data_IF_686112486017
#
_entry.id   IF_686112486017
#
_cell.length_a   1.000
_cell.length_b   1.000
_cell.length_c   1.000
_cell.angle_alpha   90.00
_cell.angle_beta   90.00
_cell.angle_gamma   90.00
#
_symmetry.space_group_name_H-M   'P 1'
#
loop_
_entity.id
_entity.type
_entity.pdbx_description
1 polymer ?
#
# COMPACT_ATOMS: atom_id res chain seq x y z
N UNK A 1 54.31 -12.00 -18.15
CA UNK A 1 53.07 -12.58 -17.97
C UNK A 1 52.67 -12.38 -16.70
N UNK A 2 53.22 -12.32 -15.83
CA UNK A 2 52.76 -12.47 -14.32
C UNK A 2 51.72 -11.06 -14.02
N UNK A 3 52.46 -9.72 -14.44
CA UNK A 3 51.76 -8.11 -14.62
C UNK A 3 50.37 -8.30 -15.37
N UNK A 4 50.15 -9.26 -16.45
CA UNK A 4 48.90 -9.18 -17.06
C UNK A 4 47.82 -10.01 -15.86
N UNK A 5 48.24 -11.22 -15.80
CA UNK A 5 47.06 -11.86 -15.17
C UNK A 5 47.34 -11.26 -13.44
N UNK A 6 47.91 -10.33 -12.86
CA UNK A 6 47.43 -9.67 -11.87
C UNK A 6 46.20 -8.42 -12.17
N UNK A 7 46.76 -7.95 -13.63
CA UNK A 7 45.67 -6.95 -13.40
C UNK A 7 44.54 -7.39 -14.37
N UNK A 8 44.39 -8.68 -15.38
CA UNK A 8 43.09 -9.41 -15.72
C UNK A 8 42.44 -10.06 -14.48
N UNK A 9 42.77 -10.47 -13.19
CA UNK A 9 42.56 -10.58 -12.09
C UNK A 9 41.58 -9.40 -11.39
N UNK A 10 42.39 -8.71 -11.18
CA UNK A 10 41.64 -7.04 -10.36
C UNK A 10 40.66 -6.90 -11.37
N UNK A 11 40.84 -6.93 -12.32
CA UNK A 11 39.47 -6.21 -13.40
C UNK A 11 38.24 -7.15 -13.36
N UNK A 12 38.22 -8.50 -13.26
CA UNK A 12 37.44 -9.46 -12.74
C UNK A 12 36.61 -9.39 -11.04
N UNK A 13 37.86 -9.37 -9.95
CA UNK A 13 37.40 -8.87 -9.21
C UNK A 13 36.32 -7.51 -8.42
N UNK A 14 36.53 -6.53 -9.95
CA UNK A 14 35.52 -5.16 -9.82
C UNK A 14 34.60 -5.55 -10.30
N UNK A 15 34.45 -6.26 -11.10
CA UNK A 15 33.17 -6.34 -12.42
C UNK A 15 32.66 -7.29 -11.78
N UNK A 16 32.81 -8.20 -10.79
CA UNK A 16 32.27 -9.36 -10.08
C UNK A 16 31.60 -8.45 -8.56
N UNK A 17 32.38 -7.59 -7.96
CA UNK A 17 31.19 -6.54 -7.05
C UNK A 17 30.69 -5.76 -7.55
N UNK A 18 29.89 -5.82 -9.12
CA UNK A 18 29.26 -5.34 -10.08
C UNK A 18 28.09 -4.91 -10.24
N UNK A 19 27.72 -6.70 -9.80
CA UNK A 19 26.16 -6.89 -9.59
C UNK A 19 25.10 -7.04 -8.36
N UNK A 20 25.08 -5.49 -8.40
CA UNK A 20 24.23 -5.23 -6.69
C UNK A 20 23.03 -4.72 -7.76
N UNK A 21 21.76 -5.76 -7.53
CA UNK A 21 20.30 -5.30 -7.65
C UNK A 21 20.44 -4.41 -6.56
N UNK A 22 20.63 -3.25 -6.44
CA UNK A 22 20.22 -2.89 -5.14
C UNK A 22 18.62 -1.99 -5.22
N UNK A 23 17.19 -2.26 -4.72
CA UNK A 23 16.73 -1.81 -5.13
C UNK A 23 16.58 -0.69 -4.65
N UNK A 24 16.10 0.14 -5.18
CA UNK A 24 15.45 1.94 -4.49
C UNK A 24 14.40 2.11 -3.63
N UNK A 25 13.44 0.95 -3.08
CA UNK A 25 12.73 0.71 -2.27
C UNK A 25 12.48 -0.47 -1.47
N UNK A 26 12.66 0.03 -0.01
CA UNK A 26 12.82 -1.39 0.76
C UNK A 26 11.31 -1.98 1.10
N UNK A 27 10.83 -2.83 0.66
CA UNK A 27 9.58 -3.42 1.50
C UNK A 27 9.18 -4.21 2.24
N UNK A 28 10.66 -4.84 3.46
CA UNK A 28 10.65 -4.89 4.14
C UNK A 28 10.12 -4.20 5.26
N UNK A 29 9.23 -5.03 6.37
CA UNK A 29 8.96 -4.15 8.03
C UNK A 29 10.16 -4.38 8.32
N UNK A 30 9.86 -3.13 9.22
CA UNK A 30 11.03 -3.18 10.24
C UNK A 30 10.70 -3.89 11.64
N UNK A 31 9.29 -3.90 11.92
CA UNK A 31 8.76 -5.17 12.92
C UNK A 31 9.17 -6.41 12.96
N UNK A 32 9.69 -6.09 14.36
CA UNK A 32 10.48 -7.67 14.76
C UNK A 32 9.23 -8.87 14.68
N UNK A 33 8.23 -8.27 13.98
CA UNK A 33 7.35 -9.25 14.52
C UNK A 33 7.19 -10.50 13.02
N UNK A 34 6.28 -11.18 12.87
CA UNK A 34 6.01 -12.57 11.60
C UNK A 34 4.78 -11.22 11.01
N UNK A 35 5.41 -11.55 9.42
CA UNK A 35 4.64 -10.96 8.14
C UNK A 35 3.44 -11.26 8.36
N UNK A 36 2.77 -9.99 8.36
CA UNK A 36 1.38 -10.15 8.48
C UNK A 36 0.70 -10.93 6.96
N UNK A 37 1.81 -10.57 5.97
CA UNK A 37 1.57 -10.94 4.53
C UNK A 37 1.91 -12.23 3.99
N UNK A 38 2.46 -12.67 4.78
CA UNK A 38 3.26 -14.18 4.90
C UNK A 38 2.02 -15.00 5.25
N UNK A 39 0.95 -14.60 5.72
CA UNK A 39 0.24 -15.97 6.32
C UNK A 39 -1.27 -15.27 4.89
N UNK A 40 -1.31 -16.83 4.46
CA UNK A 40 -2.73 -16.35 3.22
C UNK A 40 -3.79 -17.37 4.30
N UNK A 41 -4.88 -16.50 4.35
CA UNK A 41 -5.95 -17.24 5.31
C UNK A 41 -6.65 -17.59 3.61
N UNK A 42 -6.80 -19.31 4.35
CA UNK A 42 -7.56 -20.34 3.28
C UNK A 42 -9.20 -20.03 3.92
N UNK A 43 -9.98 -20.29 2.60
CA UNK A 43 -11.59 -20.10 2.80
C UNK A 43 -11.66 -21.49 3.55
N UNK A 44 -12.82 -21.70 4.14
CA UNK A 44 -13.32 -22.87 5.21
C UNK A 44 -13.67 -24.11 3.99
N UNK A 45 -13.08 -24.91 4.82
CA UNK A 45 -13.23 -26.66 3.98
C UNK A 45 -15.14 -26.39 3.74
N UNK A 46 -15.15 -26.63 2.33
CA UNK A 46 -16.48 -27.19 1.77
C UNK A 46 -17.03 -28.66 2.73
N UNK A 47 -17.86 -29.03 2.95
CA UNK A 47 -18.24 -30.78 3.24
C UNK A 47 -18.82 -30.36 1.97
N UNK A 48 -18.53 -32.13 0.82
CA UNK A 48 -19.14 -32.53 -0.26
C UNK A 48 -20.65 -32.61 0.41
N UNK A 49 -21.69 -32.62 -0.77
CA UNK A 49 -22.85 -33.25 -0.09
C UNK A 49 -22.92 -34.68 -0.56
N UNK A 50 -22.37 -35.12 -1.62
CA UNK A 50 -22.05 -36.61 -1.83
C UNK A 50 -20.53 -37.10 -1.04
N UNK A 51 -20.78 -38.62 -0.67
CA UNK A 51 -19.60 -39.03 -0.33
C UNK A 51 -18.70 -39.37 -1.05
N UNK A 52 -19.09 -39.49 -2.24
CA UNK A 52 -18.05 -40.52 -3.08
C UNK A 52 -16.73 -39.52 -3.91
N UNK A 53 -16.14 -40.51 -3.65
CA UNK A 53 -14.42 -39.24 -3.82
C UNK A 53 -14.80 -38.98 -5.80
N UNK A 54 -14.62 -37.69 -5.60
CA UNK A 54 -14.55 -37.27 -7.04
C UNK A 54 -13.44 -37.36 -7.54
N UNK A 55 -13.06 -37.74 -8.84
CA UNK A 55 -11.61 -37.93 -9.58
C UNK A 55 -10.78 -36.86 -9.47
N UNK A 56 -9.82 -37.63 -9.27
CA UNK A 56 -8.50 -36.05 -8.64
C UNK A 56 -8.47 -34.91 -9.90
N UNK A 57 -8.39 -33.68 -9.27
CA UNK A 57 -7.22 -32.65 -10.88
C UNK A 57 -6.53 -32.38 -10.80
N UNK A 58 -5.27 -33.24 -10.96
CA UNK A 58 -3.89 -32.62 -11.06
C UNK A 58 -3.87 -31.31 -11.57
N UNK A 59 -3.03 -30.46 -10.60
CA UNK A 59 -2.41 -29.25 -11.36
C UNK A 59 -3.77 -28.16 -11.84
N UNK A 60 -4.98 -28.85 -11.40
CA UNK A 60 -6.58 -27.85 -10.84
C UNK A 60 -6.52 -26.69 -9.62
N UNK A 61 -7.15 -25.90 -9.92
CA UNK A 61 -7.30 -25.03 -8.44
C UNK A 61 -7.87 -25.26 -7.42
N UNK A 62 -7.19 -25.05 -6.08
CA UNK A 62 -8.00 -25.93 -5.19
C UNK A 62 -9.04 -24.70 -4.86
N UNK A 63 -9.92 -25.49 -3.90
CA UNK A 63 -11.48 -24.54 -3.87
C UNK A 63 -11.27 -23.81 -3.10
N UNK A 64 -10.43 -23.90 -1.95
CA UNK A 64 -10.08 -23.63 -0.97
C UNK A 64 -8.82 -22.36 -0.47
N UNK A 65 -8.29 -21.91 -2.21
CA UNK A 65 -7.27 -20.95 -2.29
C UNK A 65 -8.16 -19.73 -2.56
N UNK A 66 -7.58 -18.21 -1.55
CA UNK A 66 -8.35 -16.99 -1.66
C UNK A 66 -8.21 -16.73 -3.19
N UNK A 67 -9.20 -16.08 -3.72
CA UNK A 67 -9.18 -15.46 -5.29
C UNK A 67 -9.55 -14.35 -5.10
N UNK A 68 -8.69 -13.57 -4.59
CA UNK A 68 -8.86 -11.94 -4.03
C UNK A 68 -9.22 -10.98 -4.92
N UNK A 69 -9.13 -10.87 -6.07
CA UNK A 69 -9.64 -10.33 -7.49
C UNK A 69 -10.95 -10.95 -8.05
N UNK A 70 -11.48 -11.99 -7.84
CA UNK A 70 -12.60 -12.37 -7.97
C UNK A 70 -13.91 -11.88 -6.78
N UNK A 71 -12.96 -11.65 -5.60
CA UNK A 71 -13.58 -11.76 -4.34
C UNK A 71 -14.10 -9.87 -4.29
N UNK A 72 -12.59 -9.17 -4.67
CA UNK A 72 -13.01 -7.45 -5.28
C UNK A 72 -13.66 -7.55 -6.19
N UNK A 73 -13.91 -7.80 -6.84
CA UNK A 73 -15.00 -7.70 -8.01
C UNK A 73 -16.28 -7.65 -7.91
N UNK A 74 -16.80 -9.40 -6.85
CA UNK A 74 -17.94 -9.67 -6.48
C UNK A 74 -18.18 -8.43 -5.33
N UNK A 75 -17.60 -8.23 -4.43
CA UNK A 75 -17.51 -6.79 -3.21
C UNK A 75 -18.27 -5.81 -4.37
N UNK A 76 -17.64 -5.28 -5.19
CA UNK A 76 -17.70 -4.43 -5.98
C UNK A 76 -19.24 -4.40 -6.93
N UNK A 77 -19.84 -5.31 -6.80
CA UNK A 77 -21.16 -5.97 -7.37
C UNK A 77 -20.76 -6.17 -8.80
N UNK A 78 -19.41 -6.82 -9.04
CA UNK A 78 -19.10 -6.92 -10.85
C UNK A 78 -19.08 -8.68 -10.66
N UNK A 79 -19.04 -9.21 -12.06
CA UNK A 79 -18.93 -10.89 -12.14
C UNK A 79 -18.05 -11.02 -11.84
N UNK A 80 -16.99 -12.00 -10.84
CA UNK A 80 -15.88 -12.47 -10.92
C UNK A 80 -15.04 -13.74 -12.78
N UNK A 81 -16.03 -13.67 -13.18
CA UNK A 81 -16.09 -14.51 -14.84
C UNK A 81 -15.50 -13.30 -15.67
N UNK A 82 -15.48 -11.85 -15.15
CA UNK A 82 -14.91 -11.00 -16.14
C UNK A 82 -13.33 -10.78 -15.88
N UNK A 83 -12.68 -11.55 -14.55
CA UNK A 83 -11.47 -11.75 -14.26
C UNK A 83 -10.81 -12.31 -15.31
N UNK A 84 -11.55 -13.42 -15.87
CA UNK A 84 -10.91 -14.51 -16.96
C UNK A 84 -11.36 -14.21 -18.06
N UNK A 85 -12.29 -13.16 -18.52
CA UNK A 85 -12.35 -13.41 -19.85
C UNK A 85 -11.21 -11.92 -21.23
N UNK A 86 -10.15 -11.37 -19.94
CA UNK A 86 -9.36 -10.60 -20.61
C UNK A 86 -10.03 -9.41 -21.75
N UNK A 87 -9.72 -8.56 -21.10
CA UNK A 87 -10.10 -7.04 -21.88
C UNK A 87 -11.22 -6.34 -21.35
N UNK A 88 -11.66 -5.15 -22.11
CA UNK A 88 -12.90 -4.59 -21.83
C UNK A 88 -14.29 -5.16 -21.95
N UNK A 89 -15.02 -4.99 -20.36
CA UNK A 89 -16.37 -5.43 -21.10
C UNK A 89 -17.05 -4.96 -22.26
N UNK A 90 -18.10 -5.25 -22.20
CA UNK A 90 -19.04 -4.66 -23.66
C UNK A 90 -19.90 -4.41 -23.65
N UNK A 91 -20.05 -3.92 -22.26
CA UNK A 91 -20.94 -2.70 -21.48
C UNK A 91 -20.28 -1.58 -21.62
N UNK A 92 -18.19 -1.05 -21.68
CA UNK A 92 -18.25 -0.32 -21.05
C UNK A 92 -17.39 0.65 -22.64
N UNK A 93 -17.81 0.03 -23.93
CA UNK A 93 -17.14 0.04 -25.08
C UNK A 93 -17.59 1.54 -25.75
N UNK A 94 -18.87 1.84 -24.70
CA UNK A 94 -19.46 3.50 -25.21
C UNK A 94 -18.20 4.46 -24.66
N UNK A 95 -18.16 4.47 -22.72
CA UNK A 95 -17.72 4.78 -22.32
C UNK A 95 -16.09 5.23 -22.72
N UNK A 96 -15.58 3.96 -23.28
CA UNK A 96 -13.92 4.31 -23.60
C UNK A 96 -13.99 5.28 -25.15
N UNK A 97 -15.44 4.54 -25.98
CA UNK A 97 -15.46 5.47 -27.33
C UNK A 97 -15.41 6.91 -26.83
N UNK A 98 -16.01 7.47 -25.69
CA UNK A 98 -15.91 8.96 -25.12
C UNK A 98 -14.85 9.37 -24.44
N UNK A 99 -14.08 8.52 -23.66
CA UNK A 99 -12.81 8.94 -23.56
C UNK A 99 -11.46 8.89 -23.90
N UNK A 100 -12.17 8.50 -25.20
CA UNK A 100 -10.85 7.88 -26.36
C UNK A 100 -10.94 9.52 -27.34
N UNK A 101 -11.85 10.11 -27.49
CA UNK A 101 -12.11 11.10 -28.25
C UNK A 101 -11.40 12.23 -28.53
N UNK A 102 -10.01 12.77 -27.39
CA UNK A 102 -8.64 13.11 -28.03
C UNK A 102 -7.55 12.69 -28.04
N UNK A 103 -7.97 11.43 -28.58
CA UNK A 103 -6.60 10.45 -28.99
C UNK A 103 -5.80 9.68 -28.02
N UNK A 104 -5.42 8.82 -27.89
CA UNK A 104 -4.67 8.02 -26.67
C UNK A 104 -3.35 7.28 -27.78
N UNK A 105 -2.22 7.26 -27.67
CA UNK A 105 -1.21 6.64 -28.23
C UNK A 105 -1.37 5.13 -27.69
N UNK A 106 -1.55 4.44 -28.43
CA UNK A 106 -1.52 2.90 -27.75
C UNK A 106 -0.26 2.36 -27.45
N UNK A 107 0.78 3.49 -27.75
CA UNK A 107 2.44 2.76 -27.55
C UNK A 107 2.90 3.41 -26.19
N UNK A 108 1.81 4.17 -25.33
CA UNK A 108 2.81 4.69 -23.97
C UNK A 108 2.57 4.31 -23.04
N UNK A 109 2.05 3.13 -22.78
CA UNK A 109 2.22 2.56 -21.80
C UNK A 109 3.90 1.83 -21.86
N UNK A 110 4.20 1.42 -22.99
CA UNK A 110 5.29 0.58 -23.39
C UNK A 110 7.08 2.09 -23.47
N UNK A 111 6.87 3.54 -23.50
CA UNK A 111 7.60 4.33 -23.60
C UNK A 111 7.42 4.44 -22.29
N UNK A 112 6.03 4.75 -21.67
CA UNK A 112 6.18 4.54 -19.93
C UNK A 112 7.18 3.83 -19.31
N UNK A 113 7.24 2.89 -19.54
CA UNK A 113 7.87 1.85 -18.88
C UNK A 113 9.38 1.66 -18.93
N UNK A 114 9.80 2.15 -20.47
CA UNK A 114 11.32 2.91 -20.93
C UNK A 114 11.89 3.82 -19.99
N UNK A 115 11.16 4.87 -20.24
CA UNK A 115 11.24 6.09 -19.52
C UNK A 115 11.22 5.80 -17.83
N UNK A 116 10.74 4.93 -17.55
CA UNK A 116 10.54 4.47 -15.73
C UNK A 116 11.78 3.37 -15.59
N UNK A 117 11.82 3.00 -15.91
CA UNK A 117 13.15 1.93 -16.25
C UNK A 117 14.92 2.74 -16.42
N UNK A 118 14.59 3.64 -17.43
CA UNK A 118 16.28 4.72 -17.25
C UNK A 118 15.91 5.41 -16.33
N UNK A 119 14.72 5.83 -15.58
CA UNK A 119 15.21 6.61 -14.21
C UNK A 119 15.32 5.93 -13.20
N UNK A 120 15.04 4.93 -12.93
CA UNK A 120 14.94 3.93 -11.90
C UNK A 120 16.84 3.53 -12.01
N UNK A 121 17.42 3.37 -13.32
CA UNK A 121 18.25 3.19 -13.29
C UNK A 121 19.77 4.02 -13.16
N UNK A 122 19.36 5.10 -13.81
CA UNK A 122 20.06 6.50 -13.00
C UNK A 122 20.31 6.84 -11.89
N UNK A 123 18.81 6.65 -11.04
CA UNK A 123 18.82 6.83 -9.56
C UNK A 123 19.61 5.76 -8.70
N UNK A 124 19.46 4.47 -9.49
CA UNK A 124 20.31 2.71 -8.91
C UNK A 124 22.19 3.00 -9.14
N UNK A 125 22.57 4.18 -9.79
CA UNK A 125 23.91 4.49 -10.23
C UNK A 125 24.37 5.86 -9.13
N UNK A 126 23.15 6.11 -8.51
CA UNK A 126 23.15 7.53 -7.68
C UNK A 126 23.19 7.24 -6.18
N UNK A 127 22.33 5.95 -5.98
CA UNK A 127 22.70 5.49 -4.31
C UNK A 127 23.87 4.38 -4.51
N UNK A 128 24.65 4.13 -4.62
CA UNK A 128 26.29 3.80 -4.42
C UNK A 128 26.48 4.15 -3.47
N UNK A 129 26.15 5.25 -3.38
CA UNK A 129 27.13 6.38 -1.97
C UNK A 129 25.85 6.51 -0.18
N UNK A 130 25.38 5.70 -0.29
CA UNK A 130 23.91 5.12 0.57
C UNK A 130 24.11 4.52 1.55
N UNK A 131 25.10 4.94 2.85
CA UNK A 131 25.89 3.99 3.58
C UNK A 131 24.70 3.77 4.75
N UNK A 132 23.22 4.48 4.47
CA UNK A 132 22.28 4.07 5.51
C UNK A 132 20.97 3.49 5.19
N UNK A 133 21.51 2.65 3.53
CA UNK A 133 20.31 2.31 3.39
C UNK A 133 18.83 2.72 2.82
N UNK A 134 18.62 4.10 3.10
CA UNK A 134 17.77 5.30 2.61
C UNK A 134 16.72 4.64 1.37
N UNK A 135 15.31 4.70 2.20
CA UNK A 135 14.68 4.60 0.25
C UNK A 135 15.06 5.77 -0.57
N UNK A 136 15.01 6.05 -1.67
CA UNK A 136 15.34 6.47 -2.57
C UNK A 136 14.21 6.50 -3.58
N UNK A 137 13.76 5.67 -3.75
CA UNK A 137 12.22 5.85 -4.40
C UNK A 137 11.60 6.90 -4.57
N UNK A 138 11.14 7.45 -3.51
CA UNK A 138 9.61 8.78 -3.48
C UNK A 138 10.88 9.66 -3.77
N UNK A 139 12.41 9.95 -3.34
CA UNK A 139 13.14 11.51 -3.66
C UNK A 139 13.15 11.34 -5.01
N UNK A 140 13.28 10.21 -6.22
CA UNK A 140 13.76 9.68 -7.40
C UNK A 140 12.44 10.48 -7.98
N UNK A 141 10.90 10.57 -7.19
CA UNK A 141 9.60 11.16 -8.16
C UNK A 141 9.41 11.92 -7.58
N UNK A 142 10.31 12.73 -6.76
CA UNK A 142 9.83 13.68 -5.39
C UNK A 142 9.21 15.27 -6.70
N UNK A 143 9.48 15.17 -7.91
CA UNK A 143 9.10 16.51 -8.57
C UNK A 143 7.53 15.93 -9.79
N UNK A 144 7.26 14.40 -9.65
CA UNK A 144 6.56 14.47 -9.81
C UNK A 144 5.39 14.05 -8.77
N UNK A 145 5.74 14.23 -7.54
CA UNK A 145 4.63 14.03 -6.40
C UNK A 145 4.27 15.69 -6.32
N UNK A 146 2.53 15.42 -6.38
CA UNK A 146 1.50 16.48 -6.15
C UNK A 146 1.24 16.29 -4.67
N UNK A 147 0.84 17.70 -4.39
CA UNK A 147 0.13 18.21 -3.27
C UNK A 147 -1.45 17.53 -3.15
N UNK A 148 -1.62 16.97 -2.58
CA UNK A 148 -2.80 16.61 -2.49
C UNK A 148 -3.95 17.45 -1.88
N UNK A 149 -3.45 18.43 -1.09
CA UNK A 149 -4.36 19.45 -0.39
C UNK A 149 -4.42 20.44 -1.70
N UNK A 150 -3.02 21.36 -1.98
CA UNK A 150 -3.03 21.99 -3.27
C UNK A 150 -4.28 21.34 -4.52
N UNK A 151 -3.75 20.34 -5.18
CA UNK A 151 -4.76 19.81 -5.81
C UNK A 151 -5.96 19.58 -6.14
N UNK A 152 -6.35 19.24 -4.72
CA UNK A 152 -7.78 19.19 -4.17
C UNK A 152 -8.73 20.73 -4.28
N UNK A 153 -7.78 21.91 -3.72
CA UNK A 153 -8.28 23.31 -4.03
C UNK A 153 -8.65 23.05 -5.12
N UNK A 154 -7.86 22.92 -6.36
CA UNK A 154 -7.13 23.29 -7.58
C UNK A 154 -8.66 23.18 -8.35
N UNK A 155 -9.08 21.34 -8.72
CA UNK A 155 -10.23 20.67 -8.65
C UNK A 155 -11.19 21.32 -8.54
N UNK A 156 -11.26 21.83 -6.77
CA UNK A 156 -12.89 22.51 -6.51
C UNK A 156 -12.87 23.77 -7.27
N UNK A 157 -11.92 24.25 -7.55
CA UNK A 157 -12.05 25.54 -8.25
C UNK A 157 -12.81 25.46 -9.45
N UNK A 158 -12.10 24.76 -9.83
CA UNK A 158 -12.45 23.65 -11.29
C UNK A 158 -14.01 23.28 -11.48
N UNK A 159 -14.54 23.43 -10.43
CA UNK A 159 -16.26 22.97 -10.50
C UNK A 159 -16.19 21.16 -10.42
N UNK A 160 -14.58 20.67 -10.22
CA UNK A 160 -14.33 19.15 -10.08
C UNK A 160 -14.74 18.70 -8.99
N UNK A 161 -15.77 17.54 -8.88
CA UNK A 161 -16.09 17.18 -7.62
C UNK A 161 -15.02 15.71 -7.20
N UNK A 162 -14.13 16.03 -6.25
CA UNK A 162 -13.33 14.52 -5.80
C UNK A 162 -14.23 13.92 -4.74
N UNK A 163 -14.71 12.72 -4.90
CA UNK A 163 -15.04 11.67 -4.03
C UNK A 163 -14.39 12.00 -2.62
N UNK A 164 -14.21 13.10 -1.80
CA UNK A 164 -13.89 12.42 -0.33
C UNK A 164 -14.16 10.80 0.61
N UNK A 165 -13.21 10.35 1.10
CA UNK A 165 -13.64 9.78 1.89
C UNK A 165 -14.36 10.39 3.00
N UNK A 166 -15.25 9.53 3.09
CA UNK A 166 -16.43 10.15 4.29
C UNK A 166 -15.92 10.46 5.30
N UNK A 167 -16.17 11.01 5.86
CA UNK A 167 -15.31 11.95 7.55
C UNK A 167 -15.83 10.76 8.87
N UNK A 168 -16.66 9.99 8.89
CA UNK A 168 -17.46 8.80 9.37
C UNK A 168 -16.19 7.34 9.42
N UNK A 169 -15.82 7.56 7.74
CA UNK A 169 -14.91 6.25 7.38
C UNK A 169 -13.19 6.90 8.01
N UNK A 170 -13.30 7.80 8.18
CA UNK A 170 -11.70 8.56 8.46
C UNK A 170 -12.02 8.20 9.70
N UNK A 171 -12.66 8.93 10.77
CA UNK A 171 -12.77 8.44 12.27
C UNK A 171 -13.35 7.14 12.60
N UNK A 172 -13.81 6.14 12.24
CA UNK A 172 -13.90 4.71 12.32
C UNK A 172 -12.59 4.38 12.20
N UNK A 173 -11.46 4.26 10.55
CA UNK A 173 -9.97 4.24 10.25
C UNK A 173 -8.89 4.35 11.65
N UNK A 174 -9.09 5.72 12.37
CA UNK A 174 -8.58 6.59 13.57
C UNK A 174 -8.73 5.68 14.69
N UNK A 175 -10.34 5.64 15.10
CA UNK A 175 -10.44 4.70 15.73
C UNK A 175 -10.03 3.56 16.09
N UNK A 176 -9.80 2.89 15.17
CA UNK A 176 -9.12 1.45 14.84
C UNK A 176 -8.43 1.18 15.02
N UNK A 177 -7.59 1.92 14.24
CA UNK A 177 -5.83 2.09 14.53
C UNK A 177 -5.16 2.79 16.21
N UNK A 178 -6.23 3.15 17.14
CA UNK A 178 -5.90 3.75 18.49
C UNK A 178 -5.09 2.99 19.11
N UNK A 179 -4.41 3.39 19.77
CA UNK A 179 -3.88 2.30 20.66
C UNK A 179 -5.11 1.41 21.90
N UNK A 180 -5.09 0.08 22.16
CA UNK A 180 -5.56 -0.36 22.90
C UNK A 180 -6.48 0.02 24.24
N UNK A 181 -5.49 0.92 24.96
CA UNK A 181 -5.99 1.64 26.06
C UNK A 181 -7.04 2.35 25.60
N UNK A 182 -6.66 3.29 24.31
CA UNK A 182 -7.71 4.48 24.15
C UNK A 182 -8.92 3.82 23.16
N UNK A 183 -8.91 2.57 22.54
CA UNK A 183 -9.83 2.35 21.63
C UNK A 183 -10.86 1.26 23.22
N UNK A 184 -10.76 0.76 24.08
CA UNK A 184 -11.30 1.21 25.90
C UNK A 184 -11.86 2.40 26.54
N UNK A 185 -11.41 3.95 26.11
CA UNK A 185 -11.54 4.73 26.05
C UNK A 185 -10.88 5.22 27.49
N UNK A 186 -9.54 4.35 27.68
CA UNK A 186 -8.46 4.87 28.76
C UNK A 186 -7.09 5.72 27.90
N UNK A 187 -7.04 6.98 27.90
CA UNK A 187 -6.41 7.55 27.26
C UNK A 187 -4.89 7.74 28.08
N UNK A 188 -3.97 7.15 27.57
CA UNK A 188 -2.69 7.14 28.09
C UNK A 188 -2.41 8.38 28.95
N UNK A 189 -2.44 9.41 28.35
CA UNK A 189 -2.33 10.99 29.17
C UNK A 189 -3.29 11.05 30.29
N UNK A 190 -4.21 10.31 30.57
CA UNK A 190 -5.32 10.81 31.94
C UNK A 190 -4.07 10.31 33.35
N UNK A 191 -4.43 10.66 34.10
CA UNK A 191 -4.11 10.52 35.68
C UNK A 191 -5.17 10.00 36.55
N UNK A 192 -5.24 8.91 37.27
CA UNK A 192 -6.61 8.81 37.75
C UNK A 192 -6.02 9.53 39.28
N UNK A 193 -6.56 10.91 39.92
CA UNK A 193 -5.73 11.18 41.42
C UNK A 193 -7.08 11.57 42.21
N UNK A 194 -7.03 11.83 43.17
CA UNK A 194 -8.32 12.54 44.40
C UNK A 194 -7.65 14.29 44.43
N UNK A 195 -6.73 14.62 43.99
CA UNK A 195 -6.60 15.77 44.08
C UNK A 195 -7.83 16.78 43.89
N UNK A 196 -7.95 17.47 44.35
CA UNK A 196 -9.22 18.63 43.81
C UNK A 196 -10.66 17.91 44.11
N UNK A 197 -10.83 16.57 44.46
CA UNK A 197 -12.31 16.02 44.67
C UNK A 197 -12.63 16.42 45.41
N UNK A 198 -13.97 16.97 45.76
CA UNK A 198 -14.63 17.47 46.90
C UNK A 198 -15.20 16.39 48.24
N UNK A 199 -15.47 14.87 47.63
CA UNK A 199 -15.42 13.67 48.24
C UNK A 199 -14.87 12.68 48.38
N UNK A 200 -13.30 13.45 48.18
CA UNK A 200 -12.04 12.42 48.12
C UNK A 200 -11.95 11.05 47.27
N UNK A 201 -13.34 10.96 46.17
CA UNK A 201 -13.27 9.88 45.22
C UNK A 201 -12.01 9.97 44.19
N UNK A 202 -12.02 9.03 43.65
CA UNK A 202 -11.20 9.11 42.62
C UNK A 202 -11.67 9.57 41.03
N UNK A 203 -10.98 10.65 40.75
CA UNK A 203 -11.43 11.26 39.57
C UNK A 203 -10.21 11.13 38.23
N UNK A 204 -10.82 10.80 37.38
CA UNK A 204 -9.65 11.06 36.11
C UNK A 204 -9.62 12.13 35.49
N UNK A 205 -8.34 12.87 35.72
CA UNK A 205 -7.76 14.22 35.10
C UNK A 205 -7.04 14.04 33.68
N UNK A 206 -7.64 14.52 32.78
CA UNK A 206 -7.00 14.55 31.05
C UNK A 206 -6.54 16.14 31.12
N UNK A 207 -5.38 16.48 30.81
CA UNK A 207 -4.93 17.19 30.54
C UNK A 207 -5.29 18.60 29.48
N UNK A 208 -6.30 17.89 28.38
CA UNK A 208 -7.08 18.46 27.84
C UNK A 208 -8.61 18.79 28.21
N UNK A 209 -8.87 18.54 29.75
CA UNK A 209 -9.98 19.15 30.19
C UNK A 209 -9.92 20.16 30.67
N UNK A 210 -8.79 20.31 31.04
CA UNK A 210 -8.25 21.86 31.75
C UNK A 210 -8.57 23.17 31.37
N UNK A 211 -8.36 23.35 30.05
CA UNK A 211 -8.24 23.99 28.91
C UNK A 211 -10.02 24.53 28.75
N UNK A 212 -10.75 23.59 28.91
CA UNK A 212 -12.50 24.26 28.74
C UNK A 212 -13.13 24.03 29.94
N UNK A 213 -12.45 24.45 30.94
CA UNK A 213 -12.80 24.87 32.23
C UNK A 213 -12.18 26.08 33.05
N UNK A 214 -11.27 26.87 32.05
CA UNK A 214 -11.31 27.92 32.30
C UNK A 214 -11.48 29.36 31.42
N UNK A 215 -12.52 28.91 30.76
CA UNK A 215 -13.75 29.45 29.85
C UNK A 215 -15.18 30.08 30.56
N UNK A 216 -15.17 29.81 31.43
CA UNK A 216 -16.95 30.49 32.19
C UNK A 216 -16.40 31.15 33.34
#
# INVERSE_FOLDING_TARGET
>A
MRALSFSVLALILIAACGSTDRPLRDLRSASGGPDEFAVIPFDPLEIPEARALPNPTPGGANRADPTPNADAIRALGGSPAAQIAGGIPAGDAALLAQTKRYGVDPAIRAQLAAEDTARLERARRSNLFNPLGRDRYFPTYARQALDANAELARLGGLGVAVTQVPAEAIEARERASAPFLERLGLRDDCVITTAGSPDGRLRRVCPSDEEEAEEE
#
